data_IF_350479940619
#
_entry.id   IF_350479940619
#
_cell.length_a   1.000
_cell.length_b   1.000
_cell.length_c   1.000
_cell.angle_alpha   90.00
_cell.angle_beta   90.00
_cell.angle_gamma   90.00
#
_symmetry.space_group_name_H-M   'P 1'
#
loop_
_entity.id
_entity.type
_entity.pdbx_description
1 polymer ?
#
# COMPACT_ATOMS: atom_id res chain seq x y z
N UNK A 1 -18.35 -17.44 19.36
CA UNK A 1 -17.92 -17.69 17.98
C UNK A 1 -17.25 -16.71 17.37
N UNK A 2 -15.51 -16.65 17.53
CA UNK A 2 -14.78 -15.83 16.26
C UNK A 2 -15.35 -16.19 15.09
N UNK A 3 -15.62 -15.19 14.30
CA UNK A 3 -16.19 -15.25 12.88
C UNK A 3 -14.83 -15.09 12.56
N UNK A 4 -14.19 -16.31 11.93
CA UNK A 4 -12.86 -16.22 10.83
C UNK A 4 -12.89 -15.07 10.21
N UNK A 5 -12.56 -14.45 10.08
CA UNK A 5 -12.30 -13.05 9.23
C UNK A 5 -11.31 -14.02 8.31
N UNK A 6 -12.04 -14.00 7.15
CA UNK A 6 -11.56 -14.72 5.39
C UNK A 6 -10.08 -14.05 5.57
N UNK A 7 -9.00 -14.98 4.95
CA UNK A 7 -8.03 -14.36 4.34
C UNK A 7 -7.73 -12.91 3.87
N UNK A 8 -8.89 -12.88 3.00
CA UNK A 8 -9.31 -11.49 2.23
C UNK A 8 -9.08 -10.57 2.73
N UNK A 9 -9.59 -10.71 3.97
CA UNK A 9 -9.47 -9.64 4.51
C UNK A 9 -8.49 -8.77 5.50
N UNK A 10 -8.00 -9.99 6.48
CA UNK A 10 -6.75 -9.74 6.99
C UNK A 10 -5.77 -9.23 6.03
N UNK A 11 -5.57 -9.44 4.40
CA UNK A 11 -4.78 -9.31 3.64
C UNK A 11 -4.76 -7.48 3.65
N UNK A 12 -6.52 -7.20 3.55
CA UNK A 12 -6.94 -5.96 2.99
C UNK A 12 -6.41 -5.06 4.87
N UNK A 13 -6.55 -5.76 5.77
CA UNK A 13 -5.88 -4.53 7.00
C UNK A 13 -4.35 -4.57 6.85
N UNK A 14 -3.27 -5.71 6.28
CA UNK A 14 -2.63 -6.02 6.47
C UNK A 14 -2.10 -4.60 5.20
N UNK A 15 -2.75 -4.41 4.10
CA UNK A 15 -2.16 -3.72 2.94
C UNK A 15 -2.32 -2.18 3.59
N UNK A 16 -3.15 -2.08 4.38
CA UNK A 16 -3.75 -0.29 4.95
C UNK A 16 -2.55 -0.33 5.55
N UNK A 17 -2.27 -1.45 6.63
CA UNK A 17 -1.35 -0.94 7.57
C UNK A 17 0.26 -0.74 6.92
N UNK A 18 0.50 -1.95 6.57
CA UNK A 18 1.96 -1.47 5.28
C UNK A 18 1.94 -0.54 4.44
N UNK A 19 0.87 -0.50 3.60
CA UNK A 19 1.27 1.36 3.00
C UNK A 19 1.66 2.33 3.48
N UNK A 20 1.70 2.53 4.98
CA UNK A 20 2.35 3.64 5.73
C UNK A 20 4.19 3.23 6.04
N UNK A 21 4.44 2.12 5.53
CA UNK A 21 5.94 1.58 6.58
C UNK A 21 6.70 0.94 5.06
N UNK A 22 5.76 0.45 3.95
CA UNK A 22 6.34 -0.20 2.72
C UNK A 22 5.59 -0.48 1.71
N UNK A 23 5.48 0.64 1.15
CA UNK A 23 4.14 1.02 -0.18
C UNK A 23 4.09 0.08 -1.39
N UNK A 24 5.41 -0.67 -1.27
CA UNK A 24 5.47 -1.58 -2.66
C UNK A 24 4.93 -3.12 -2.08
N UNK A 25 5.19 -3.70 -0.88
CA UNK A 25 5.16 -4.33 -0.03
C UNK A 25 3.19 -4.92 0.07
N UNK A 26 2.55 -2.99 0.20
CA UNK A 26 1.16 -2.75 0.53
C UNK A 26 0.50 -3.08 -0.85
N UNK A 27 1.15 -2.71 -1.68
CA UNK A 27 0.46 -2.65 -3.74
C UNK A 27 0.15 -4.59 -3.35
N UNK A 28 1.10 -4.74 -2.94
CA UNK A 28 0.97 -6.55 -3.66
C UNK A 28 0.23 -7.56 -2.98
N UNK A 29 0.21 -7.24 -1.36
CA UNK A 29 -0.69 -7.88 -0.35
C UNK A 29 -2.04 -7.21 -0.92
N UNK A 30 -2.28 -6.29 -1.26
CA UNK A 30 -3.67 -5.39 -1.55
C UNK A 30 -3.74 -6.46 -2.84
N UNK A 31 -3.23 -6.37 -3.87
CA UNK A 31 -3.49 -7.08 -4.79
C UNK A 31 -3.88 -8.87 -4.80
N UNK A 32 -2.89 -9.35 -4.20
CA UNK A 32 -3.44 -10.69 -3.60
C UNK A 32 -4.44 -10.92 -3.21
N UNK A 33 -5.08 -9.79 -1.78
CA UNK A 33 -6.23 -9.59 -1.17
C UNK A 33 -7.12 -9.47 -2.68
N UNK A 34 -6.91 -8.55 -3.55
CA UNK A 34 -8.11 -8.94 -3.99
C UNK A 34 -8.39 -9.92 -5.16
N UNK A 35 -7.53 -10.46 -5.36
CA UNK A 35 -7.47 -12.08 -6.08
C UNK A 35 -8.05 -12.88 -4.91
N UNK A 36 -7.68 -13.38 -3.79
CA UNK A 36 -8.18 -14.03 -2.95
C UNK A 36 -9.77 -14.32 -2.30
N UNK A 37 -10.38 -12.48 -2.42
CA UNK A 37 -11.29 -12.16 -2.69
C UNK A 37 -12.30 -12.86 -3.59
N UNK A 38 -11.71 -13.07 -5.10
CA UNK A 38 -12.75 -13.55 -5.93
C UNK A 38 -13.24 -15.17 -5.13
N UNK A 39 -12.79 -15.58 -4.62
CA UNK A 39 -12.85 -16.92 -4.01
C UNK A 39 -14.10 -16.91 -3.09
N UNK A 40 -13.49 -15.82 -2.04
CA UNK A 40 -14.82 -15.12 -0.94
C UNK A 40 -15.75 -14.61 -0.78
N UNK A 41 -15.40 -13.98 -2.03
CA UNK A 41 -17.07 -13.18 -2.81
C UNK A 41 -17.35 -12.17 -1.45
N UNK A 42 -16.50 -11.67 -0.96
CA UNK A 42 -16.67 -10.71 0.61
C UNK A 42 -16.39 -9.07 -0.24
N UNK A 43 -17.94 -8.65 0.09
CA UNK A 43 -17.86 -7.00 -0.34
C UNK A 43 -16.96 -6.17 0.46
N UNK A 44 -17.14 -6.43 1.84
CA UNK A 44 -15.88 -5.94 2.68
C UNK A 44 -14.39 -6.09 2.87
N UNK A 45 -14.04 -7.16 2.68
CA UNK A 45 -13.05 -7.72 2.11
C UNK A 45 -12.15 -6.98 0.65
N UNK A 46 -12.95 -6.76 -0.77
CA UNK A 46 -13.07 -6.54 -1.34
C UNK A 46 -12.89 -4.63 -1.13
N UNK A 47 -13.60 -3.77 -0.56
CA UNK A 47 -13.67 -2.81 0.38
C UNK A 47 -12.30 -2.14 0.73
N UNK A 48 -11.94 -3.09 1.43
CA UNK A 48 -10.65 -2.85 2.19
C UNK A 48 -9.48 -3.35 1.76
N UNK A 49 -9.53 -4.24 0.51
CA UNK A 49 -8.24 -3.89 -0.41
C UNK A 49 -8.39 -3.05 -1.00
N UNK A 50 -8.81 -2.51 -1.73
CA UNK A 50 -9.42 -1.28 -2.47
C UNK A 50 -8.56 -0.25 -2.06
N UNK A 51 -9.02 0.28 -0.43
CA UNK A 51 -9.07 1.48 -0.08
C UNK A 51 -7.49 1.18 0.33
N UNK A 52 -6.97 -0.28 0.62
CA UNK A 52 -5.52 -0.04 0.62
C UNK A 52 -4.49 -0.13 -0.60
N UNK A 53 -5.20 -0.92 -1.67
CA UNK A 53 -4.15 -0.43 -2.53
C UNK A 53 -4.52 1.44 -3.15
N UNK A 54 -5.38 1.98 -2.56
CA UNK A 54 -5.39 3.58 -2.90
C UNK A 54 -4.13 4.29 -2.23
N UNK A 55 -4.00 3.79 -0.95
CA UNK A 55 -3.54 4.33 0.15
C UNK A 55 -2.02 4.19 -0.37
N UNK A 56 -1.90 2.93 -0.41
CA UNK A 56 -0.23 2.73 -0.94
C UNK A 56 0.40 3.50 -2.20
N UNK A 57 -0.51 3.65 -3.26
CA UNK A 57 -0.27 4.06 -4.02
C UNK A 57 0.04 5.96 -3.47
N UNK A 58 -0.98 6.06 -3.05
CA UNK A 58 -0.90 7.96 -2.40
C UNK A 58 0.55 8.10 -1.71
N UNK A 59 0.79 7.18 -0.79
CA UNK A 59 1.50 7.08 -0.36
C UNK A 59 3.62 7.03 -0.86
N UNK A 60 3.00 5.82 -1.98
CA UNK A 60 4.12 5.92 -2.60
C UNK A 60 4.22 7.30 -3.72
N UNK A 61 3.34 8.18 -4.19
CA UNK A 61 3.79 8.86 -4.97
C UNK A 61 4.05 10.17 -4.43
N UNK A 62 3.87 10.38 -2.63
CA UNK A 62 4.27 11.38 -2.21
C UNK A 62 5.99 11.11 -1.80
N UNK A 63 5.72 9.80 -1.56
CA UNK A 63 7.32 9.25 -0.97
C UNK A 63 8.21 9.67 -2.44
N UNK A 64 7.98 8.97 -3.65
CA UNK A 64 8.70 9.43 -4.55
C UNK A 64 9.19 11.01 -4.87
N UNK A 65 8.13 11.88 -4.74
CA UNK A 65 8.05 13.38 -5.05
C UNK A 65 8.75 14.15 -4.44
N UNK A 66 8.90 13.54 -2.44
CA UNK A 66 9.43 14.29 -2.14
C UNK A 66 11.28 13.61 -2.33
N UNK A 67 11.00 12.24 -2.34
CA UNK A 67 12.52 12.23 -2.54
C UNK A 67 13.10 12.75 -3.80
N UNK A 68 12.53 12.92 -4.87
CA UNK A 68 13.38 13.47 -5.95
C UNK A 68 13.51 15.07 -5.69
N UNK A 69 12.77 15.42 -5.11
CA UNK A 69 12.34 17.06 -4.56
C UNK A 69 13.76 17.05 -4.04
N UNK A 70 14.15 16.76 -3.01
CA UNK A 70 15.36 16.23 -2.08
C UNK A 70 16.93 16.47 -2.75
N UNK A 71 16.42 15.10 -3.70
CA UNK A 71 17.93 14.87 -4.87
C UNK A 71 17.96 15.93 -5.75
N UNK A 72 17.11 16.79 -5.95
CA UNK A 72 17.32 18.19 -6.59
C UNK A 72 17.94 19.43 -5.31
N UNK A 73 17.51 19.51 -4.65
CA UNK A 73 18.53 20.28 -3.62
C UNK A 73 19.08 19.59 -3.14
N UNK A 74 19.84 18.63 -3.02
CA UNK A 74 20.88 18.28 -2.58
C UNK A 74 21.95 18.40 -3.58
N UNK A 75 21.41 18.15 -4.72
CA UNK A 75 22.50 18.39 -6.05
C UNK A 75 22.45 19.41 -6.52
N UNK A 76 22.32 20.80 -6.22
CA UNK A 76 22.16 22.03 -6.13
C UNK A 76 23.00 22.57 -4.88
N UNK A 77 23.18 21.25 -3.93
CA UNK A 77 23.96 22.43 -2.47
C UNK A 77 25.41 21.24 -2.58
N UNK A 78 25.60 20.31 -3.34
CA UNK A 78 27.21 19.81 -3.76
C UNK A 78 27.73 20.67 -4.52
N UNK A 79 28.99 21.22 -3.99
CA UNK A 79 30.35 21.76 -4.02
C UNK A 79 30.66 20.29 -4.91
N UNK A 80 30.89 20.23 -6.56
CA UNK A 80 31.96 19.41 -6.92
C UNK A 80 33.45 19.77 -6.80
N UNK A 81 33.85 19.62 -5.82
CA UNK A 81 35.41 19.69 -5.65
C UNK A 81 36.22 19.10 -6.39
#
# INVERSE_FOLDING_TARGET
MVKQKGVAYIFGILSIVLAFFQPLPAIIIAIVGLVENKKEKSKTAKRLNVIGLVIAIVVLAITVGITVYLMQQGSANFPVY
#
